data_IF_482465256694
#
_entry.id   IF_482465256694
#
_cell.length_a   1.000
_cell.length_b   1.000
_cell.length_c   1.000
_cell.angle_alpha   90.00
_cell.angle_beta   90.00
_cell.angle_gamma   90.00
#
_symmetry.space_group_name_H-M   'P 1'
#
loop_
_entity.id
_entity.type
_entity.pdbx_description
1 polymer ?
#
# COMPACT_ATOMS: atom_id res chain seq x y z
N UNK A 1 -76.78 -5.43 -10.01
CA UNK A 1 -76.15 -6.00 -8.83
C UNK A 1 -74.76 -5.72 -8.47
N UNK A 2 -74.85 -5.64 -7.52
CA UNK A 2 -73.80 -6.89 -6.10
C UNK A 2 -72.89 -7.61 -6.89
N UNK A 3 -71.56 -7.41 -5.92
CA UNK A 3 -71.18 -6.94 -4.60
C UNK A 3 -69.93 -6.97 -4.09
N UNK A 4 -69.44 -5.94 -3.55
CA UNK A 4 -68.10 -5.99 -2.50
C UNK A 4 -66.76 -6.96 -3.22
N UNK A 5 -65.84 -6.35 -2.05
CA UNK A 5 -65.24 -5.02 -1.81
C UNK A 5 -63.87 -5.67 -1.28
N UNK A 6 -62.99 -5.12 -1.10
CA UNK A 6 -61.85 -4.57 -0.31
C UNK A 6 -61.39 -5.54 0.95
N UNK A 7 -60.18 -5.52 1.52
CA UNK A 7 -58.58 -4.53 1.64
C UNK A 7 -57.98 -5.63 2.71
N UNK A 8 -57.14 -5.14 2.94
CA UNK A 8 -56.15 -5.10 4.16
C UNK A 8 -55.69 -6.04 5.08
N UNK A 9 -55.01 -5.91 6.08
CA UNK A 9 -53.81 -5.74 6.53
C UNK A 9 -52.76 -6.05 7.36
N UNK A 10 -51.80 -6.23 7.69
CA UNK A 10 -50.55 -6.41 8.28
C UNK A 10 -50.60 -6.62 9.90
N UNK A 11 -49.69 -7.01 10.98
CA UNK A 11 -48.87 -7.39 11.59
C UNK A 11 -49.96 -8.73 13.02
N UNK A 12 -48.94 -8.96 14.01
CA UNK A 12 -47.78 -10.34 14.05
C UNK A 12 -48.42 -10.38 15.95
N UNK A 13 -48.22 -11.42 16.16
CA UNK A 13 -47.76 -12.17 17.68
C UNK A 13 -48.56 -12.70 18.53
N UNK A 14 -47.98 -13.36 19.40
CA UNK A 14 -48.95 -14.01 20.44
C UNK A 14 -49.07 -15.35 20.77
N UNK A 15 -48.15 -16.22 21.34
CA UNK A 15 -48.43 -17.33 22.29
C UNK A 15 -49.79 -17.66 22.33
N UNK A 16 -49.03 -19.70 22.45
CA UNK A 16 -49.06 -20.32 23.49
C UNK A 16 -48.65 -21.98 23.28
N UNK A 17 -47.98 -22.44 24.06
CA UNK A 17 -48.42 -23.43 25.17
C UNK A 17 -48.27 -25.35 24.74
N UNK A 18 -47.67 -26.38 25.84
CA UNK A 18 -47.17 -26.63 26.73
C UNK A 18 -46.47 -27.50 26.31
N UNK A 19 -45.56 -27.87 27.38
CA UNK A 19 -44.95 -28.67 28.75
C UNK A 19 -44.50 -30.20 28.19
N UNK A 20 -43.30 -30.29 28.57
CA UNK A 20 -43.10 -31.52 29.26
C UNK A 20 -41.73 -32.13 29.43
N UNK A 21 -40.58 -31.98 30.24
CA UNK A 21 -40.92 -32.18 32.02
C UNK A 21 -39.73 -32.87 32.44
N UNK A 22 -39.13 -32.32 33.84
CA UNK A 22 -38.02 -32.76 34.80
C UNK A 22 -36.46 -32.64 34.48
N UNK A 23 -35.38 -32.69 34.53
CA UNK A 23 -35.02 -31.92 36.29
C UNK A 23 -33.92 -31.99 36.87
N UNK A 24 -33.16 -31.20 37.32
CA UNK A 24 -32.27 -31.02 38.40
C UNK A 24 -30.32 -31.30 37.47
N UNK A 25 -29.65 -31.26 37.65
CA UNK A 25 -29.06 -30.11 39.04
C UNK A 25 -28.07 -28.73 38.17
N UNK A 26 -28.07 -27.98 39.03
CA UNK A 26 -27.23 -26.53 39.07
C UNK A 26 -25.96 -26.77 40.20
N UNK A 27 -24.62 -26.96 39.74
CA UNK A 27 -23.74 -27.02 40.66
C UNK A 27 -23.11 -25.90 40.00
N UNK A 28 -23.26 -24.97 40.83
CA UNK A 28 -22.18 -23.20 40.58
C UNK A 28 -21.16 -23.71 41.21
N UNK A 29 -19.79 -23.52 40.17
CA UNK A 29 -18.55 -23.34 40.84
C UNK A 29 -18.13 -22.37 41.00
N UNK A 30 -17.76 -21.56 41.77
CA UNK A 30 -17.22 -20.37 42.08
C UNK A 30 -16.08 -20.61 41.99
N UNK A 31 -15.45 -20.04 41.37
CA UNK A 31 -13.71 -19.66 41.07
C UNK A 31 -13.56 -18.53 41.55
N UNK A 32 -12.77 -18.45 42.36
CA UNK A 32 -11.82 -16.93 43.38
C UNK A 32 -10.97 -16.06 42.25
N UNK A 33 -11.72 -15.09 42.70
CA UNK A 33 -10.71 -13.50 42.45
C UNK A 33 -9.61 -13.78 42.89
N UNK A 34 -8.50 -14.27 42.48
CA UNK A 34 -7.05 -14.12 42.84
C UNK A 34 -6.48 -12.90 41.87
N UNK A 35 -6.17 -11.74 42.95
CA UNK A 35 -5.76 -10.98 42.67
C UNK A 35 -4.47 -11.01 41.85
N UNK A 36 -4.80 -10.14 40.16
CA UNK A 36 -3.58 -9.77 39.88
C UNK A 36 -2.81 -8.34 40.22
N UNK A 37 -1.95 -8.84 40.79
CA UNK A 37 -1.09 -8.01 41.41
C UNK A 37 -0.33 -7.20 40.22
N UNK A 38 -0.06 -5.75 40.03
CA UNK A 38 0.52 -5.11 38.90
C UNK A 38 1.51 -5.91 38.34
N UNK A 39 1.77 -6.12 37.42
CA UNK A 39 3.15 -6.38 36.93
C UNK A 39 3.03 -4.79 35.57
N UNK A 40 4.04 -4.00 35.92
CA UNK A 40 4.50 -2.77 34.61
C UNK A 40 4.95 -3.86 33.46
N UNK A 41 4.09 -3.10 32.64
CA UNK A 41 4.26 -3.42 31.43
C UNK A 41 5.80 -3.05 30.62
N UNK A 42 6.65 -4.24 30.98
CA UNK A 42 8.43 -3.62 31.06
C UNK A 42 8.34 -3.58 29.27
N UNK A 43 8.48 -1.92 28.69
CA UNK A 43 8.64 -2.46 26.89
C UNK A 43 9.42 -2.82 26.98
N UNK A 44 9.35 -3.99 25.98
CA UNK A 44 10.61 -4.77 25.24
C UNK A 44 11.67 -3.90 24.50
N UNK A 45 12.86 -4.94 25.21
CA UNK A 45 14.06 -3.76 24.96
C UNK A 45 14.62 -3.27 23.39
N UNK A 46 14.81 -2.05 23.26
CA UNK A 46 14.77 -2.28 21.50
C UNK A 46 16.01 -2.59 21.11
N UNK A 47 16.32 -3.58 20.40
CA UNK A 47 17.01 -4.61 19.99
C UNK A 47 18.02 -3.96 18.65
N UNK A 48 18.81 -2.60 18.95
CA UNK A 48 20.06 -2.05 17.88
C UNK A 48 21.18 -3.20 18.08
N UNK A 49 21.34 -4.48 16.92
CA UNK A 49 22.59 -4.84 17.21
C UNK A 49 22.47 -6.22 15.83
N UNK A 50 20.87 -6.69 15.92
CA UNK A 50 20.97 -8.23 14.81
C UNK A 50 21.67 -8.44 13.66
N UNK A 51 22.55 -9.09 12.93
CA UNK A 51 22.86 -8.98 11.94
C UNK A 51 21.69 -9.79 10.92
N UNK A 52 21.34 -8.90 9.42
CA UNK A 52 20.40 -9.66 8.69
C UNK A 52 20.89 -10.50 8.01
N UNK A 53 19.47 -11.87 8.33
CA UNK A 53 19.28 -12.81 7.92
C UNK A 53 18.67 -13.26 6.56
N UNK A 54 19.21 -13.98 5.46
CA UNK A 54 18.28 -13.93 3.99
C UNK A 54 18.17 -15.56 4.18
N UNK A 55 17.15 -15.63 3.39
CA UNK A 55 16.86 -17.12 3.09
C UNK A 55 16.95 -16.70 1.30
N UNK A 56 16.27 -17.73 0.39
CA UNK A 56 16.09 -17.31 -0.88
C UNK A 56 15.45 -16.23 -1.57
N UNK A 57 13.99 -15.70 -0.66
CA UNK A 57 13.00 -14.99 -0.98
C UNK A 57 12.86 -14.10 -0.02
N UNK A 58 13.57 -13.96 1.51
CA UNK A 58 13.08 -13.22 2.66
C UNK A 58 14.67 -12.91 2.99
N UNK A 59 14.18 -11.78 3.83
CA UNK A 59 15.17 -11.05 4.36
C UNK A 59 14.56 -11.13 5.83
N UNK A 60 15.43 -11.00 7.08
CA UNK A 60 15.02 -10.65 8.80
C UNK A 60 15.68 -9.08 9.13
N UNK A 61 15.10 -8.76 9.19
CA UNK A 61 15.35 -6.82 9.20
C UNK A 61 16.04 -6.64 11.20
N UNK A 62 16.71 -6.01 11.16
CA UNK A 62 17.07 -5.55 12.78
C UNK A 62 16.39 -5.82 13.75
N UNK A 63 14.76 -5.06 13.00
CA UNK A 63 13.57 -5.02 14.44
C UNK A 63 13.05 -6.16 14.29
N UNK A 64 13.28 -7.38 13.54
CA UNK A 64 12.77 -8.89 13.35
C UNK A 64 11.58 -9.01 12.56
N UNK A 65 11.52 -8.34 11.21
CA UNK A 65 10.39 -8.14 10.72
C UNK A 65 11.32 -9.19 9.14
N UNK A 66 10.16 -10.20 8.94
CA UNK A 66 10.43 -10.88 7.78
C UNK A 66 10.36 -10.11 6.67
N UNK A 67 10.86 -9.42 5.72
CA UNK A 67 10.27 -8.80 4.28
C UNK A 67 10.63 -9.89 3.46
N UNK A 68 9.50 -10.50 2.55
CA UNK A 68 9.29 -11.17 1.66
C UNK A 68 10.10 -10.50 0.07
N UNK A 69 10.37 -10.90 -0.65
CA UNK A 69 10.96 -9.66 -2.02
C UNK A 69 10.89 -10.94 -3.06
N UNK A 70 11.06 -10.90 -4.65
CA UNK A 70 11.02 -11.53 -5.91
C UNK A 70 12.27 -10.98 -6.33
N UNK A 71 13.15 -11.44 -6.70
CA UNK A 71 14.49 -11.37 -7.76
C UNK A 71 14.18 -11.95 -9.10
N UNK A 72 14.20 -11.23 -10.33
CA UNK A 72 13.79 -11.62 -11.58
C UNK A 72 15.00 -11.16 -12.75
N UNK A 73 15.29 -12.11 -13.43
CA UNK A 73 16.24 -11.61 -14.72
C UNK A 73 17.45 -11.77 -14.03
N UNK A 74 18.52 -11.71 -15.08
CA UNK A 74 20.12 -11.97 -14.95
C UNK A 74 20.55 -11.41 -13.83
N UNK A 75 21.71 -11.99 -13.24
CA UNK A 75 22.25 -11.70 -11.72
C UNK A 75 23.77 -10.52 -12.21
N UNK A 76 23.46 -10.50 -13.47
CA UNK A 76 24.48 -9.86 -13.20
C UNK A 76 23.85 -8.35 -14.51
N UNK A 77 22.68 -8.13 -14.52
CA UNK A 77 21.98 -6.63 -15.05
C UNK A 77 21.40 -5.95 -13.98
N UNK A 78 22.28 -4.33 -14.42
CA UNK A 78 21.42 -3.60 -13.62
C UNK A 78 20.23 -4.01 -12.57
N UNK A 79 20.36 -3.33 -11.32
CA UNK A 79 19.42 -3.98 -10.55
C UNK A 79 18.39 -2.56 -10.46
N UNK A 80 17.09 -3.15 -10.83
CA UNK A 80 15.86 -2.43 -10.52
C UNK A 80 14.98 -2.47 -9.65
N UNK A 81 15.11 -1.59 -8.38
CA UNK A 81 14.04 -2.27 -7.21
C UNK A 81 12.79 -1.07 -7.03
N UNK A 82 11.43 -1.88 -7.34
CA UNK A 82 10.06 -1.87 -7.57
C UNK A 82 9.28 -1.85 -6.16
N UNK A 83 8.83 -0.37 -5.28
CA UNK A 83 8.24 -0.43 -4.64
C UNK A 83 6.61 -0.22 -4.49
N UNK A 84 5.55 -1.05 -4.00
CA UNK A 84 4.75 -1.34 -5.01
C UNK A 84 3.27 -0.61 -3.66
N UNK A 85 2.22 -0.18 -4.05
CA UNK A 85 1.58 1.05 -3.28
C UNK A 85 0.67 0.55 -2.47
N UNK A 86 -0.25 0.83 -1.06
CA UNK A 86 -1.14 0.56 -0.82
C UNK A 86 -2.69 -0.13 -1.72
N UNK A 87 -3.14 -0.94 -0.55
CA UNK A 87 -2.54 -1.67 0.04
C UNK A 87 -1.87 -3.19 -0.45
N UNK A 88 -1.36 -3.00 -1.48
CA UNK A 88 -0.90 -4.38 -2.47
C UNK A 88 0.50 -4.76 -1.85
N UNK A 89 1.23 -5.90 -2.89
CA UNK A 89 2.06 -6.13 -2.55
C UNK A 89 3.23 -5.93 -3.51
N UNK A 90 4.19 -7.08 -4.11
CA UNK A 90 5.14 -7.28 -4.70
C UNK A 90 4.29 -7.21 -6.25
N UNK A 91 3.71 -8.46 -6.18
CA UNK A 91 2.66 -9.24 -7.44
C UNK A 91 2.25 -7.51 -8.13
N UNK A 92 1.71 -6.38 -8.01
CA UNK A 92 1.15 -5.26 -8.52
C UNK A 92 2.06 -4.75 -9.55
N UNK A 93 3.57 -5.38 -9.45
CA UNK A 93 4.55 -5.02 -10.25
C UNK A 93 4.99 -6.11 -11.71
N UNK A 94 4.05 -7.17 -11.84
CA UNK A 94 4.59 -8.70 -12.52
C UNK A 94 4.49 -7.76 -13.95
N UNK A 95 3.65 -6.77 -13.82
CA UNK A 95 4.24 -6.95 -15.83
C UNK A 95 5.24 -5.92 -16.31
N UNK A 96 5.96 -4.98 -15.12
CA UNK A 96 6.91 -3.55 -15.39
C UNK A 96 8.02 -4.58 -14.97
N UNK A 97 8.35 -5.81 -14.23
CA UNK A 97 9.27 -6.71 -13.92
C UNK A 97 9.49 -7.27 -15.11
N UNK A 98 8.63 -8.44 -15.37
CA UNK A 98 8.50 -9.11 -16.43
C UNK A 98 9.39 -8.60 -17.60
N UNK A 99 8.21 -7.70 -17.40
CA UNK A 99 9.11 -6.65 -19.30
C UNK A 99 10.74 -6.10 -19.05
N UNK A 100 11.33 -5.67 -17.97
CA UNK A 100 12.53 -5.95 -17.32
C UNK A 100 13.03 -6.00 -17.53
N UNK A 101 13.17 -7.50 -17.11
CA UNK A 101 13.72 -8.36 -17.29
C UNK A 101 14.06 -9.26 -18.32
N UNK A 102 12.98 -9.12 -18.95
CA UNK A 102 13.19 -9.66 -20.60
C UNK A 102 13.99 -8.92 -21.50
N UNK A 103 14.77 -7.65 -20.93
CA UNK A 103 15.32 -6.66 -21.19
C UNK A 103 16.80 -6.41 -20.39
N UNK A 104 17.09 -7.32 -20.08
CA UNK A 104 18.34 -7.83 -19.18
C UNK A 104 18.58 -6.74 -17.74
N UNK A 105 17.88 -6.17 -17.44
CA UNK A 105 18.28 -5.81 -15.79
C UNK A 105 17.59 -6.98 -14.94
N UNK A 106 18.13 -6.83 -14.02
CA UNK A 106 17.64 -7.22 -12.91
C UNK A 106 16.65 -7.11 -11.78
N UNK A 107 15.45 -7.08 -11.78
CA UNK A 107 14.43 -6.64 -10.98
C UNK A 107 13.97 -7.49 -9.67
N UNK A 108 13.93 -6.33 -8.91
CA UNK A 108 13.33 -6.81 -7.49
C UNK A 108 12.42 -5.90 -6.75
N UNK A 109 11.10 -6.92 -6.78
CA UNK A 109 9.95 -6.14 -6.25
C UNK A 109 9.75 -7.01 -4.50
N UNK A 110 9.51 -6.50 -3.38
CA UNK A 110 9.26 -6.43 -2.22
C UNK A 110 8.27 -6.20 -1.54
N UNK A 111 7.51 -6.98 -0.64
CA UNK A 111 6.61 -6.56 0.29
C UNK A 111 6.76 -6.28 1.05
N UNK A 112 6.14 -4.94 1.28
CA UNK A 112 6.66 -3.64 2.57
C UNK A 112 5.82 -4.67 3.55
N UNK A 113 6.41 -4.53 4.80
CA UNK A 113 6.06 -5.09 6.71
C UNK A 113 4.84 -4.72 6.21
N UNK A 114 3.86 -5.98 6.99
CA UNK A 114 2.38 -5.95 6.84
C UNK A 114 1.90 -6.31 5.64
N UNK A 115 2.15 -6.29 4.33
CA UNK A 115 1.82 -6.98 3.34
C UNK A 115 2.65 -7.84 2.65
N UNK A 116 1.09 -8.49 1.90
CA UNK A 116 1.44 -9.99 0.91
C UNK A 116 2.31 -10.85 2.24
N UNK A 117 3.50 -11.51 1.81
CA UNK A 117 3.97 -12.06 2.42
C UNK A 117 5.21 -12.20 3.26
N UNK A 118 5.39 -10.96 3.39
CA UNK A 118 6.40 -9.93 4.44
C UNK A 118 5.50 -10.36 5.72
N UNK A 119 6.63 -10.71 6.87
CA UNK A 119 5.52 -10.69 8.49
C UNK A 119 4.69 -9.51 8.65
N UNK A 120 3.36 -9.60 9.66
CA UNK A 120 2.59 -8.68 10.10
C UNK A 120 2.97 -8.08 11.47
N UNK A 121 4.42 -7.11 11.67
CA UNK A 121 4.24 -6.50 12.82
C UNK A 121 3.12 -5.57 13.32
N UNK A 122 2.76 -5.49 14.68
CA UNK A 122 1.88 -4.35 14.55
C UNK A 122 2.04 -3.18 14.69
N UNK A 123 3.20 -2.67 15.06
CA UNK A 123 4.19 -1.34 15.23
C UNK A 123 5.13 -0.95 13.77
N UNK A 124 5.81 -0.24 14.02
CA UNK A 124 6.16 0.51 12.66
C UNK A 124 5.82 0.25 11.50
N UNK A 125 4.43 0.64 11.04
CA UNK A 125 3.68 0.89 10.20
C UNK A 125 3.80 2.22 9.71
N UNK A 126 5.22 2.76 9.13
CA UNK A 126 5.23 4.24 9.01
C UNK A 126 6.76 4.43 8.36
N UNK A 127 6.20 5.67 7.49
CA UNK A 127 7.57 5.81 6.04
C UNK A 127 9.08 5.66 6.40
N UNK A 128 9.21 5.65 8.00
CA UNK A 128 10.41 5.60 8.07
C UNK A 128 11.10 4.13 8.58
N UNK A 129 9.96 3.40 8.73
CA UNK A 129 10.44 1.80 8.96
C UNK A 129 10.23 1.80 7.54
N UNK A 130 9.20 1.80 6.62
CA UNK A 130 9.47 1.26 5.44
C UNK A 130 10.64 1.80 4.79
N UNK A 131 11.56 2.86 5.10
CA UNK A 131 12.64 3.04 4.21
C UNK A 131 13.52 2.54 4.98
N UNK A 132 13.92 2.02 5.86
CA UNK A 132 14.70 0.81 6.76
C UNK A 132 14.75 -0.19 6.46
N UNK A 133 13.29 -0.34 6.23
CA UNK A 133 12.86 -1.83 5.69
C UNK A 133 13.85 -1.87 4.12
N UNK A 134 13.72 -1.27 3.70
CA UNK A 134 14.04 -1.44 1.83
C UNK A 134 15.62 -0.73 1.93
N UNK A 135 15.98 -0.07 3.06
CA UNK A 135 17.60 -0.19 3.39
C UNK A 135 18.24 -1.50 3.53
N UNK A 136 17.75 -2.24 4.21
CA UNK A 136 18.48 -3.58 5.07
C UNK A 136 18.14 -4.37 3.86
N UNK A 137 16.79 -4.19 2.80
CA UNK A 137 17.13 -5.31 1.57
C UNK A 137 17.98 -5.00 0.69
N UNK A 138 18.56 -3.74 0.13
CA UNK A 138 19.18 -3.05 -0.47
C UNK A 138 20.69 -3.52 0.09
N UNK A 139 21.02 -3.63 1.37
CA UNK A 139 22.10 -3.77 2.07
C UNK A 139 22.11 -5.46 2.19
N UNK A 140 21.62 -6.22 2.04
CA UNK A 140 21.16 -7.89 2.23
C UNK A 140 21.58 -8.58 1.16
N UNK A 141 21.31 -7.63 0.32
CA UNK A 141 22.11 -8.11 -1.39
C UNK A 141 22.63 -7.30 -2.15
N UNK A 142 23.28 -6.92 -1.11
CA UNK A 142 24.49 -5.81 -1.82
C UNK A 142 24.22 -4.69 -3.04
N UNK A 143 22.89 -4.52 -3.44
CA UNK A 143 22.85 -3.51 -3.95
C UNK A 143 23.64 -2.54 -4.51
N UNK A 144 24.11 -2.25 -6.10
CA UNK A 144 24.82 -0.91 -6.29
C UNK A 144 24.19 -0.89 -7.89
N UNK A 145 24.36 0.65 -8.12
CA UNK A 145 24.03 1.73 -9.25
C UNK A 145 22.54 0.83 -9.70
N UNK A 146 21.37 1.12 -8.66
CA UNK A 146 20.16 0.82 -8.67
C UNK A 146 19.32 1.88 -9.18
N UNK A 147 18.48 1.32 -9.96
CA UNK A 147 17.16 2.05 -10.49
C UNK A 147 16.08 1.98 -9.51
N UNK A 148 15.59 2.84 -8.88
CA UNK A 148 14.74 3.08 -7.29
C UNK A 148 13.68 3.31 -8.03
N UNK A 149 12.43 2.42 -7.69
CA UNK A 149 11.16 3.57 -8.59
C UNK A 149 9.68 2.78 -7.66
N UNK A 150 8.58 3.70 -7.50
CA UNK A 150 7.68 3.07 -6.42
C UNK A 150 6.72 4.08 -6.68
N UNK A 151 5.21 2.98 -6.62
CA UNK A 151 4.18 3.36 -7.55
C UNK A 151 3.21 4.15 -6.15
N UNK A 152 2.39 4.75 -6.33
CA UNK A 152 1.84 5.73 -5.27
C UNK A 152 2.35 5.93 -3.25
N UNK A 153 2.00 5.11 -3.05
CA UNK A 153 2.22 4.53 -1.13
C UNK A 153 3.91 4.64 -1.45
N UNK A 154 4.19 3.54 -2.27
CA UNK A 154 5.97 2.96 -2.83
C UNK A 154 6.81 4.09 -3.08
N UNK A 155 6.15 5.24 -3.53
CA UNK A 155 6.62 6.73 -4.17
C UNK A 155 7.09 6.93 -3.28
N UNK A 156 6.49 7.30 -1.80
CA UNK A 156 6.37 7.74 -0.70
C UNK A 156 7.65 7.31 -0.01
N UNK A 157 7.69 5.99 -0.13
CA UNK A 157 8.54 5.29 0.44
C UNK A 157 10.19 4.85 0.06
N UNK A 158 10.20 5.15 -1.18
CA UNK A 158 11.33 5.69 -2.60
C UNK A 158 12.01 7.10 -1.90
N UNK A 159 11.04 8.12 -2.01
CA UNK A 159 11.10 9.45 -1.53
C UNK A 159 12.15 9.11 -0.04
N UNK A 160 11.43 8.64 0.96
CA UNK A 160 12.10 8.57 2.76
C UNK A 160 13.58 7.71 2.54
N UNK A 161 13.35 6.57 1.79
CA UNK A 161 14.43 6.08 1.30
C UNK A 161 15.57 7.16 0.99
N UNK A 162 15.51 7.75 0.45
CA UNK A 162 16.63 9.17 0.23
C UNK A 162 16.52 10.21 1.06
N UNK A 163 15.68 9.93 1.34
CA UNK A 163 15.95 11.22 2.71
C UNK A 163 16.71 10.92 3.79
N UNK A 164 16.40 9.09 4.22
CA UNK A 164 17.09 9.02 5.73
C UNK A 164 18.85 8.56 4.99
N UNK A 165 18.52 7.77 4.01
CA UNK A 165 19.64 6.90 3.71
C UNK A 165 20.59 7.21 2.09
N UNK A 166 20.36 8.77 1.38
CA UNK A 166 20.86 9.52 0.16
C UNK A 166 21.08 8.19 -0.54
N UNK A 167 21.75 8.80 -1.71
CA UNK A 167 21.70 8.25 -3.22
C UNK A 167 22.94 7.67 -3.48
N UNK A 168 24.01 7.03 -2.58
CA UNK A 168 25.22 6.62 -2.52
C UNK A 168 25.01 5.09 -3.46
N UNK A 169 23.94 4.33 -3.16
CA UNK A 169 23.40 3.17 -4.01
C UNK A 169 22.50 3.54 -5.45
N UNK A 170 22.21 4.59 -5.76
CA UNK A 170 21.25 4.91 -6.61
C UNK A 170 21.96 5.52 -7.92
N UNK A 171 21.99 4.87 -9.16
CA UNK A 171 21.66 5.12 -10.33
C UNK A 171 20.67 6.46 -10.75
N UNK A 172 18.99 6.17 -10.37
CA UNK A 172 17.87 6.93 -10.77
C UNK A 172 16.60 6.44 -10.29
N UNK A 173 16.05 7.45 -10.26
CA UNK A 173 14.87 7.64 -9.04
C UNK A 173 13.50 7.61 -9.84
N UNK A 174 12.44 6.70 -9.69
CA UNK A 174 11.04 7.34 -10.55
C UNK A 174 9.97 7.22 -9.47
N UNK A 175 8.96 8.31 -9.44
CA UNK A 175 7.97 7.96 -8.54
C UNK A 175 6.78 8.40 -9.96
N UNK A 176 5.79 7.26 -9.58
CA UNK A 176 4.79 6.52 -10.53
C UNK A 176 3.19 6.37 -10.01
N UNK A 177 2.46 8.37 -10.25
CA UNK A 177 1.27 7.83 -9.65
C UNK A 177 1.61 8.22 -7.99
N UNK A 178 2.44 8.82 -7.20
CA UNK A 178 3.45 8.50 -6.45
C UNK A 178 1.95 9.83 -5.15
N UNK A 179 2.34 9.57 -4.02
CA UNK A 179 2.11 10.15 -3.02
C UNK A 179 2.75 11.88 -2.27
N UNK A 180 4.11 11.63 -3.03
CA UNK A 180 4.85 13.11 -2.52
C UNK A 180 4.28 14.05 -3.63
N UNK A 181 4.38 15.82 -2.74
CA UNK A 181 5.24 15.81 -1.48
C UNK A 181 4.44 15.51 -0.32
N UNK A 182 2.86 15.94 -0.71
CA UNK A 182 2.28 15.62 0.94
C UNK A 182 0.81 15.60 0.15
N UNK A 183 -0.35 14.30 0.62
CA UNK A 183 -1.46 14.45 0.18
C UNK A 183 -2.46 15.25 1.03
N UNK A 184 -2.44 15.43 2.19
CA UNK A 184 -3.41 16.17 3.13
C UNK A 184 -3.04 17.24 3.22
N UNK A 185 -4.32 18.26 3.16
CA UNK A 185 -4.73 19.31 3.10
C UNK A 185 -3.67 20.19 4.42
N UNK A 186 -3.56 21.08 4.71
CA UNK A 186 -2.94 22.13 5.40
C UNK A 186 -2.45 23.29 4.78
N UNK A 187 -2.32 24.00 6.14
CA UNK A 187 -1.89 25.92 5.70
C UNK A 187 -0.75 25.34 4.56
N UNK A 188 0.14 24.92 4.53
CA UNK A 188 1.34 24.65 3.81
C UNK A 188 0.91 23.95 2.62
N UNK A 189 -0.16 23.33 2.61
CA UNK A 189 -0.69 22.64 1.13
C UNK A 189 -2.22 22.83 1.34
N UNK A 190 -2.47 24.10 0.55
CA UNK A 190 -3.76 24.29 0.46
C UNK A 190 -4.70 23.43 -0.50
N UNK A 191 -4.07 22.82 -1.76
CA UNK A 191 -4.43 22.03 -2.86
C UNK A 191 -4.74 20.52 -2.29
N UNK A 192 -4.26 20.07 -0.96
CA UNK A 192 -3.76 18.62 -0.84
C UNK A 192 -5.69 18.41 -0.21
N UNK A 193 -6.02 17.16 0.14
CA UNK A 193 -6.97 16.51 0.38
C UNK A 193 -7.64 16.94 2.13
N UNK A 194 -8.87 16.77 1.95
CA UNK A 194 -9.43 17.22 3.29
C UNK A 194 -9.19 16.26 4.33
N UNK A 195 -9.07 15.96 5.72
CA UNK A 195 -8.58 14.69 6.48
C UNK A 195 -9.76 13.36 6.64
N UNK A 196 -10.92 14.23 6.63
CA UNK A 196 -12.27 13.45 6.11
C UNK A 196 -12.34 12.97 5.12
N UNK A 197 -11.52 12.43 3.96
CA UNK A 197 -11.32 11.58 3.05
C UNK A 197 -10.35 10.35 3.78
N UNK A 198 -9.69 10.92 4.27
CA UNK A 198 -8.36 9.71 4.93
C UNK A 198 -9.58 8.87 5.99
N UNK A 199 -9.75 9.86 7.20
CA UNK A 199 -11.07 9.20 8.15
C UNK A 199 -11.74 7.88 7.65
N UNK A 200 -12.33 8.73 6.30
CA UNK A 200 -13.74 7.71 5.57
C UNK A 200 -12.81 6.19 5.30
N UNK A 201 -11.39 6.41 4.96
CA UNK A 201 -11.10 5.41 4.13
C UNK A 201 -10.38 4.28 5.74
N UNK A 202 -10.17 4.80 6.81
CA UNK A 202 -10.13 4.11 7.68
C UNK A 202 -10.88 3.22 8.88
N UNK A 203 -11.95 4.39 8.43
CA UNK A 203 -13.46 3.93 8.98
C UNK A 203 -14.20 2.89 8.25
N UNK A 204 -13.87 3.04 7.03
CA UNK A 204 -13.83 1.88 5.92
C UNK A 204 -13.38 0.59 6.19
N UNK A 205 -12.55 0.71 6.75
CA UNK A 205 -11.31 -0.66 6.76
C UNK A 205 -11.51 -1.18 8.01
N UNK A 206 -12.12 -0.30 9.03
CA UNK A 206 -12.68 -0.96 10.48
C UNK A 206 -13.89 -1.76 10.01
N UNK A 207 -14.91 -0.87 9.59
CA UNK A 207 -16.41 -1.45 9.36
C UNK A 207 -15.98 -2.80 8.08
N UNK A 208 -15.47 -2.80 6.87
CA UNK A 208 -15.56 -3.98 5.83
C UNK A 208 -14.67 -3.56 4.97
N UNK A 209 -13.20 -4.13 5.64
CA UNK A 209 -12.20 -3.78 4.75
C UNK A 209 -12.28 -4.88 2.93
N UNK A 210 -13.13 -6.01 3.63
CA UNK A 210 -13.56 -6.65 2.19
C UNK A 210 -14.24 -5.73 1.33
N UNK A 211 -15.16 -5.35 1.84
CA UNK A 211 -16.06 -4.29 0.80
C UNK A 211 -15.35 -2.97 0.18
N UNK A 212 -14.57 -2.34 1.06
CA UNK A 212 -14.00 -1.12 0.38
C UNK A 212 -12.95 -1.72 -0.51
N UNK A 213 -12.17 -3.01 0.00
CA UNK A 213 -11.20 -2.65 -1.45
C UNK A 213 -11.70 -3.04 -2.41
N UNK A 214 -12.86 -3.95 -2.58
CA UNK A 214 -14.01 -3.80 -3.86
C UNK A 214 -14.02 -2.69 -4.27
N UNK A 215 -14.68 -1.82 -3.37
CA UNK A 215 -15.08 -0.85 -4.11
C UNK A 215 -13.80 0.11 -4.77
N UNK A 216 -12.83 0.41 -4.04
CA UNK A 216 -12.11 1.13 -4.64
C UNK A 216 -11.84 0.41 -6.03
N UNK A 217 -11.39 -1.15 -6.12
CA UNK A 217 -10.68 -1.17 -7.64
C UNK A 217 -11.53 -1.39 -8.56
N UNK A 218 -13.28 -1.42 -8.10
CA UNK A 218 -14.01 -1.42 -8.88
C UNK A 218 -14.60 0.01 -9.70
N UNK A 219 -14.00 1.05 -8.73
CA UNK A 219 -14.07 2.60 -9.13
C UNK A 219 -13.33 3.21 -9.52
N UNK A 220 -12.75 4.00 -8.09
CA UNK A 220 -11.54 5.57 -8.47
C UNK A 220 -10.46 4.32 -8.99
N UNK A 221 -9.68 3.60 -8.52
CA UNK A 221 -8.38 3.03 -8.80
C UNK A 221 -8.04 2.78 -10.21
N UNK A 222 -8.88 2.27 -10.80
CA UNK A 222 -8.37 2.07 -12.46
C UNK A 222 -9.49 2.64 -13.13
N UNK A 223 -10.39 3.59 -12.41
CA UNK A 223 -11.30 4.98 -13.27
C UNK A 223 -12.38 3.87 -14.08
N UNK A 224 -12.31 2.97 -13.58
CA UNK A 224 -13.54 2.14 -14.06
C UNK A 224 -15.14 2.83 -13.37
N UNK A 225 -14.86 3.78 -12.63
CA UNK A 225 -16.48 4.52 -12.36
C UNK A 225 -16.64 5.14 -13.57
N UNK A 226 -15.29 5.79 -14.22
CA UNK A 226 -15.68 6.52 -15.37
C UNK A 226 -16.61 6.41 -16.88
N UNK A 227 -17.59 7.11 -17.40
CA UNK A 227 -18.24 6.88 -18.66
C UNK A 227 -18.01 6.32 -18.98
N UNK A 228 -18.18 5.20 -20.00
CA UNK A 228 -17.41 4.06 -21.17
C UNK A 228 -16.40 3.33 -20.50
N UNK A 229 -15.79 3.15 -19.37
CA UNK A 229 -15.12 2.42 -18.60
C UNK A 229 -15.66 0.99 -19.05
N UNK A 230 -14.15 0.06 -19.06
CA UNK A 230 -14.79 -1.67 -19.38
C UNK A 230 -13.90 -1.94 -17.92
N UNK A 231 -14.72 -2.49 -16.98
CA UNK A 231 -14.15 -2.64 -15.83
C UNK A 231 -13.87 -4.85 -16.59
N UNK A 232 -12.64 -4.85 -16.01
CA UNK A 232 -11.68 -5.85 -16.11
C UNK A 232 -11.80 -6.60 -14.62
N UNK A 233 -12.80 -7.89 -14.28
CA UNK A 233 -12.80 -8.70 -12.77
C UNK A 233 -12.11 -9.37 -12.86
N UNK A 234 -10.88 -9.69 -13.67
CA UNK A 234 -9.72 -10.23 -13.11
C UNK A 234 -8.41 -9.46 -12.70
N UNK A 235 -8.59 -8.01 -12.82
CA UNK A 235 -7.81 -6.78 -12.11
C UNK A 235 -8.27 -6.44 -10.62
N UNK A 236 -9.85 -6.23 -11.02
CA UNK A 236 -10.53 -6.14 -9.88
C UNK A 236 -10.18 -7.23 -8.58
N UNK A 237 -10.36 -8.41 -8.85
CA UNK A 237 -9.78 -9.08 -8.19
C UNK A 237 -8.30 -9.79 -8.14
N UNK A 238 -7.25 -9.27 -8.82
CA UNK A 238 -5.89 -9.58 -8.14
C UNK A 238 -5.60 -8.41 -7.40
N UNK A 239 -6.26 -7.39 -7.37
CA UNK A 239 -6.02 -6.02 -6.52
C UNK A 239 -6.89 -6.38 -4.91
N UNK A 240 -7.73 -7.17 -5.00
CA UNK A 240 -8.51 -7.39 -3.75
C UNK A 240 -7.99 -8.19 -3.00
N UNK A 241 -7.44 -9.31 -3.61
CA UNK A 241 -6.20 -10.62 -2.74
C UNK A 241 -5.13 -10.24 -2.63
N UNK A 242 -4.54 -9.37 -2.89
CA UNK A 242 -3.41 -8.58 -2.56
C UNK A 242 -3.68 -8.13 -1.33
N UNK A 243 -4.68 -7.04 -1.49
CA UNK A 243 -4.97 -6.60 -0.21
C UNK A 243 -5.45 -7.18 0.79
N UNK A 244 -6.41 -8.58 0.73
CA UNK A 244 -6.63 -9.42 1.49
C UNK A 244 -5.42 -9.68 1.98
N UNK A 245 -4.42 -10.50 1.82
CA UNK A 245 -3.01 -10.57 1.99
C UNK A 245 -2.45 -9.99 3.30
N UNK A 246 -2.77 -8.68 3.34
CA UNK A 246 -2.22 -7.67 3.88
C UNK A 246 -2.81 -7.99 5.44
N UNK A 247 -1.96 -7.66 7.00
CA UNK A 247 -2.49 -7.62 7.83
C UNK A 247 -3.25 -5.92 7.80
N UNK A 248 -4.18 -6.37 8.62
CA UNK A 248 -5.17 -5.04 8.80
C UNK A 248 -4.54 -4.16 9.21
N UNK A 249 -4.14 -4.21 10.66
CA UNK A 249 -3.43 -3.36 11.29
C UNK A 249 -2.58 -2.37 10.16
N UNK A 250 -1.82 -3.13 9.86
CA UNK A 250 -0.83 -2.26 9.13
C UNK A 250 -1.29 -1.51 7.85
N UNK A 251 -2.28 -1.95 7.30
CA UNK A 251 -2.81 -1.29 6.01
C UNK A 251 -3.79 -0.59 6.56
N UNK A 252 -3.94 -0.13 7.50
CA UNK A 252 -5.04 0.96 8.69
C UNK A 252 -3.99 1.84 8.78
N UNK A 253 -2.83 1.81 9.54
CA UNK A 253 -1.98 2.72 10.11
C UNK A 253 -1.18 3.22 8.56
N UNK A 254 -1.19 2.58 7.53
CA UNK A 254 -0.89 3.08 6.38
C UNK A 254 -1.26 4.06 5.73
N UNK A 255 -2.36 3.90 6.20
CA UNK A 255 -3.43 5.52 5.23
C UNK A 255 -2.98 6.86 6.02
N UNK A 256 -2.28 6.63 7.55
CA UNK A 256 -1.41 7.53 7.62
C UNK A 256 -0.24 8.09 7.19
N UNK A 257 0.31 6.68 6.97
CA UNK A 257 1.62 6.77 6.79
C UNK A 257 1.94 7.67 5.14
N UNK A 258 0.93 6.57 4.25
CA UNK A 258 1.07 7.57 3.10
C UNK A 258 0.27 9.08 2.87
N UNK A 259 -0.71 9.35 3.74
CA UNK A 259 -1.54 10.97 3.47
C UNK A 259 -0.91 11.91 4.57
N UNK A 260 -0.63 11.38 5.31
CA UNK A 260 0.09 12.60 6.45
C UNK A 260 1.57 13.18 6.68
N UNK A 261 2.78 12.40 6.03
CA UNK A 261 3.98 12.16 5.79
C UNK A 261 4.38 13.14 5.08
N UNK A 262 4.82 14.29 5.13
CA UNK A 262 5.41 15.71 4.18
C UNK A 262 6.68 15.19 3.86
N UNK A 263 7.11 15.10 2.80
CA UNK A 263 8.11 14.64 1.73
C UNK A 263 8.57 15.56 0.98
N UNK A 264 8.53 16.62 1.68
CA UNK A 264 9.19 17.45 0.45
C UNK A 264 11.00 18.31 1.24
N UNK A 265 11.30 17.85 2.52
CA UNK A 265 12.67 17.94 2.69
C UNK A 265 13.16 16.86 2.15
N UNK A 266 12.39 15.48 1.80
CA UNK A 266 13.15 14.10 1.41
C UNK A 266 13.60 14.68 -0.38
N UNK A 267 12.40 14.94 -0.48
CA UNK A 267 12.88 15.31 -2.46
C UNK A 267 13.98 16.37 -2.64
N UNK A 268 13.71 17.31 -1.96
CA UNK A 268 14.93 18.13 -1.87
C UNK A 268 16.28 17.51 -1.98
N UNK A 269 16.30 16.67 -1.45
CA UNK A 269 17.58 16.05 -1.01
C UNK A 269 17.55 14.66 -2.51
N UNK A 270 16.87 14.76 -3.79
CA UNK A 270 16.94 13.74 -4.63
C UNK A 270 18.33 14.82 -5.54
N UNK A 271 19.20 13.72 -6.04
CA UNK A 271 20.57 14.38 -6.92
C UNK A 271 20.57 13.32 -7.91
N UNK A 272 19.58 12.68 -8.09
CA UNK A 272 19.91 11.45 -9.44
C UNK A 272 18.85 12.07 -10.71
N UNK A 273 19.14 11.26 -11.99
CA UNK A 273 17.92 11.56 -12.84
C UNK A 273 16.65 10.66 -12.52
N UNK A 274 15.52 11.38 -12.57
CA UNK A 274 14.62 11.10 -11.93
C UNK A 274 12.88 11.19 -12.62
N UNK A 275 12.28 10.21 -12.77
CA UNK A 275 11.13 10.05 -13.67
C UNK A 275 10.20 10.29 -12.77
N UNK A 276 8.98 10.97 -13.19
CA UNK A 276 7.72 11.35 -12.37
C UNK A 276 7.06 10.87 -13.68
N UNK A 277 5.94 9.82 -13.72
CA UNK A 277 4.99 9.22 -14.15
C UNK A 277 3.60 9.42 -13.81
N UNK A 278 2.45 10.04 -14.15
CA UNK A 278 1.55 10.83 -13.61
C UNK A 278 0.16 10.85 -14.23
N UNK A 279 -0.83 10.14 -14.04
CA UNK A 279 -2.30 10.29 -15.19
C UNK A 279 -2.86 11.78 -14.45
N UNK A 280 -3.36 12.37 -15.38
CA UNK A 280 -4.27 13.84 -15.29
C UNK A 280 -5.48 13.71 -14.74
N UNK A 281 -6.08 12.08 -14.61
CA UNK A 281 -7.70 11.82 -14.33
C UNK A 281 -7.83 10.19 -13.34
N UNK A 282 -6.02 10.66 -12.55
CA UNK A 282 -6.03 9.83 -11.13
C UNK A 282 -7.13 10.31 -9.77
N UNK A 283 -7.91 9.57 -9.77
CA UNK A 283 -8.95 10.04 -8.60
C UNK A 283 -8.46 9.45 -7.60
N UNK A 284 -7.23 8.56 -6.93
CA UNK A 284 -6.42 8.48 -5.66
C UNK A 284 -5.57 9.28 -5.19
N UNK A 285 -4.38 9.95 -5.68
CA UNK A 285 -3.60 10.76 -5.85
C UNK A 285 -3.97 11.98 -6.82
N UNK A 286 -4.10 13.42 -6.26
CA UNK A 286 -4.24 13.98 -7.40
C UNK A 286 -3.09 14.72 -7.72
N UNK A 287 -2.98 14.74 -9.28
CA UNK A 287 -1.31 15.06 -9.70
C UNK A 287 -1.01 16.15 -9.33
N UNK A 288 -2.29 17.54 -9.32
CA UNK A 288 -1.50 18.76 -9.07
C UNK A 288 -0.74 19.05 -7.44
N UNK A 289 -1.33 18.03 -6.31
CA UNK A 289 -0.75 18.53 -5.41
C UNK A 289 0.40 16.96 -5.04
N UNK A 290 0.57 16.64 -6.29
CA UNK A 290 1.22 14.95 -5.97
C UNK A 290 2.62 15.10 -7.60
N UNK A 291 2.50 14.49 -8.01
CA UNK A 291 3.10 14.44 -9.68
C UNK A 291 4.16 15.75 -9.87
N UNK A 292 2.90 16.67 -10.00
CA UNK A 292 3.53 17.98 -10.61
C UNK A 292 4.36 18.93 -9.54
N UNK A 293 3.79 18.66 -8.59
CA UNK A 293 4.66 19.73 -7.14
C UNK A 293 5.64 18.48 -6.69
N UNK A 294 5.92 17.43 -6.45
CA UNK A 294 6.82 16.51 -6.75
C UNK A 294 8.02 17.06 -7.89
N UNK A 295 7.82 16.97 -9.00
CA UNK A 295 8.51 17.21 -9.86
C UNK A 295 9.02 18.49 -9.96
N UNK A 296 8.17 19.74 -9.52
CA UNK A 296 9.08 20.83 -9.30
C UNK A 296 10.16 20.75 -8.00
N UNK A 297 9.94 19.99 -7.54
CA UNK A 297 10.72 20.08 -5.97
C UNK A 297 12.40 19.39 -6.27
N UNK A 298 12.32 18.41 -7.51
CA UNK A 298 13.33 17.75 -7.64
C UNK A 298 13.70 18.22 -8.78
N UNK A 299 15.42 18.78 -8.39
CA UNK A 299 15.49 19.73 -9.54
C UNK A 299 16.46 18.57 -10.80
N UNK A 300 16.31 17.30 -11.06
CA UNK A 300 16.43 16.12 -12.48
C UNK A 300 15.27 15.96 -12.53
N UNK A 301 13.77 16.01 -12.38
CA UNK A 301 13.18 15.04 -12.59
C UNK A 301 12.65 15.59 -14.09
N UNK A 302 12.12 14.53 -14.99
CA UNK A 302 11.34 14.44 -15.78
C UNK A 302 9.81 13.61 -15.97
N UNK A 303 8.65 15.18 -15.85
CA UNK A 303 7.54 14.90 -15.75
C UNK A 303 7.03 14.18 -17.12
N UNK A 304 5.96 12.85 -17.29
CA UNK A 304 5.45 12.65 -18.54
C UNK A 304 4.03 12.69 -17.73
N UNK A 305 3.30 13.09 -18.34
CA UNK A 305 1.50 12.99 -18.32
C UNK A 305 0.77 12.13 -19.07
N UNK A 306 0.26 11.30 -18.47
CA UNK A 306 -0.27 10.63 -19.01
C UNK A 306 -2.23 10.95 -19.18
N UNK A 307 -2.76 11.90 -20.52
CA UNK A 307 -3.86 12.12 -20.45
C UNK A 307 -4.97 11.42 -19.83
N UNK A 308 -5.89 11.41 -19.39
CA UNK A 308 -6.82 10.70 -19.20
C UNK A 308 -6.60 9.49 -18.29
N UNK A 309 -5.43 9.07 -17.69
CA UNK A 309 -4.85 7.96 -17.27
C UNK A 309 -5.16 8.00 -15.54
N UNK A 310 -5.88 6.50 -15.25
CA UNK A 310 -6.27 6.48 -13.76
C UNK A 310 -4.84 6.14 -12.77
N UNK A 311 -5.25 6.22 -11.64
CA UNK A 311 -4.25 5.63 -10.91
C UNK A 311 -3.38 4.92 -11.34
N UNK A 312 -4.18 3.39 -11.19
CA UNK A 312 -3.60 2.39 -11.50
C UNK A 312 -2.96 2.25 -13.35
N UNK A 313 -2.55 2.96 -13.72
CA UNK A 313 -1.48 3.00 -14.81
C UNK A 313 -0.49 2.09 -15.23
N UNK A 314 0.05 1.47 -14.49
CA UNK A 314 0.89 0.43 -14.56
C UNK A 314 -0.01 -0.84 -14.64
N UNK A 315 -1.37 -0.77 -14.62
CA UNK A 315 -2.22 -2.16 -15.29
C UNK A 315 -2.91 -1.71 -16.99
N UNK A 316 -3.94 -0.39 -16.47
CA UNK A 316 -4.40 0.33 -17.86
C UNK A 316 -3.54 0.53 -18.79
N UNK A 317 -2.36 1.12 -18.20
CA UNK A 317 -1.50 1.82 -19.44
C UNK A 317 -0.43 1.16 -19.18
N UNK A 318 -0.11 -0.43 -19.43
CA UNK A 318 0.75 -1.36 -18.97
C UNK A 318 1.88 -1.25 -20.53
N UNK A 319 1.35 -0.77 -21.76
CA UNK A 319 2.30 -1.36 -22.49
C UNK A 319 3.14 0.10 -22.62
N UNK A 320 2.14 1.35 -22.58
CA UNK A 320 2.72 2.85 -22.71
C UNK A 320 4.14 2.64 -21.20
N UNK A 321 3.19 2.53 -20.50
CA UNK A 321 4.39 2.23 -18.82
C UNK A 321 5.66 1.73 -19.00
N UNK A 322 5.55 0.28 -19.64
CA UNK A 322 6.54 -0.31 -19.57
C UNK A 322 7.48 0.14 -20.41
N UNK A 323 7.22 0.87 -21.75
CA UNK A 323 7.52 1.59 -22.70
C UNK A 323 8.81 2.94 -22.21
N UNK A 324 8.22 3.89 -21.74
CA UNK A 324 8.84 4.63 -21.08
C UNK A 324 9.58 4.75 -19.60
N UNK A 325 9.12 3.30 -19.17
CA UNK A 325 10.03 3.59 -18.05
C UNK A 325 11.16 2.35 -18.77
N UNK A 326 11.22 1.20 -19.43
CA UNK A 326 12.28 0.86 -20.04
C UNK A 326 13.06 2.18 -20.36
N UNK A 327 12.65 2.80 -21.56
CA UNK A 327 13.66 3.94 -22.11
C UNK A 327 14.06 4.73 -21.06
N UNK A 328 13.56 5.13 -20.04
CA UNK A 328 14.58 5.94 -18.60
C UNK A 328 15.09 5.28 -17.88
N UNK A 329 15.10 3.67 -18.00
CA UNK A 329 16.05 2.76 -17.63
C UNK A 329 17.33 2.66 -18.30
N UNK A 330 17.25 2.29 -19.70
CA UNK A 330 18.11 2.18 -20.35
C UNK A 330 19.19 3.68 -21.09
N UNK A 331 18.90 4.93 -20.23
CA UNK A 331 18.89 6.11 -20.66
C UNK A 331 20.58 6.76 -19.80
#
# INVERSE_FOLDING_TARGET
MNKTTQDQAVNPSRRSAIFGGAGAAVAAVAVPLAAFAGGSAQAAPVIHGGAVSKTGSTITTRDGVEIYYKDWGPRTGQPVILSHGWPLNADSWESAAFHLANNGFRVITHDRRGHGRSSQPWDGNDMDHYADDLAQLIEALDLKNIILAGFSTGGGEVARYVGRHGTKRIAKLGLISAVPPLMLKTATNPGGLPMEVFDGIRAGSVANRAQLYLDIASGPFYGYNRPGAKPSQGIIQAWYAQGMQAGHKNTYDSIKAFSETDFREDLKKFDKPTLVIHGDDDQIVPIDAAGKASAAIVKHAKLIVYPGAPHGLTDTHKERFNADFLAFAKS
#
